data_IF_879842367426
#
_entry.id   IF_879842367426
#
_cell.length_a   1.000
_cell.length_b   1.000
_cell.length_c   1.000
_cell.angle_alpha   90.00
_cell.angle_beta   90.00
_cell.angle_gamma   90.00
#
_symmetry.space_group_name_H-M   'P 1'
#
loop_
_entity.id
_entity.type
_entity.pdbx_description
1 polymer ?
#
# COMPACT_ATOMS: atom_id res chain seq x y z
N UNK A 1 1.56 -21.58 20.59
CA UNK A 1 0.25 -21.88 21.19
C UNK A 1 -0.86 -21.40 20.21
N UNK A 2 -1.97 -21.64 19.98
CA UNK A 2 -2.89 -21.39 19.01
C UNK A 2 -4.00 -21.07 19.64
N UNK A 3 -4.71 -20.27 19.05
CA UNK A 3 -6.21 -20.00 19.35
C UNK A 3 -6.90 -21.29 20.21
N UNK A 4 -7.07 -21.46 21.32
CA UNK A 4 -7.70 -22.49 22.28
C UNK A 4 -9.01 -22.63 21.67
N UNK A 5 -9.87 -21.65 21.52
CA UNK A 5 -11.00 -21.52 21.01
C UNK A 5 -11.88 -20.47 20.41
N UNK A 6 -12.03 -20.38 19.20
CA UNK A 6 -12.18 -18.89 17.80
C UNK A 6 -13.91 -18.59 18.31
N UNK A 7 -14.80 -18.80 18.88
CA UNK A 7 -15.88 -18.55 19.52
C UNK A 7 -15.99 -18.21 20.91
N UNK A 8 -15.17 -18.45 21.89
CA UNK A 8 -14.57 -17.53 23.12
C UNK A 8 -14.01 -16.55 22.64
N UNK A 9 -12.90 -16.12 21.54
CA UNK A 9 -12.00 -15.31 21.24
C UNK A 9 -13.48 -14.03 20.73
N UNK A 10 -14.39 -14.44 19.78
CA UNK A 10 -15.31 -13.74 19.15
C UNK A 10 -16.07 -13.24 19.97
N UNK A 11 -16.47 -14.50 21.18
CA UNK A 11 -17.44 -13.47 21.95
C UNK A 11 -16.67 -12.00 23.10
N UNK A 12 -15.83 -12.56 23.42
CA UNK A 12 -14.83 -11.27 24.30
C UNK A 12 -14.57 -10.15 23.12
N UNK A 13 -14.46 -10.19 21.80
CA UNK A 13 -14.06 -9.28 20.52
C UNK A 13 -14.99 -7.99 20.80
N UNK A 14 -14.95 -6.93 21.10
CA UNK A 14 -15.41 -5.60 21.15
C UNK A 14 -16.01 -5.43 19.61
N UNK A 15 -15.24 -5.65 17.98
CA UNK A 15 -15.40 -5.73 16.97
C UNK A 15 -14.72 -6.66 16.13
N UNK A 16 -15.21 -6.73 14.90
CA UNK A 16 -14.60 -8.00 13.63
C UNK A 16 -14.55 -7.43 12.70
N UNK A 17 -13.56 -6.84 11.81
CA UNK A 17 -12.96 -6.68 10.73
C UNK A 17 -13.25 -7.76 9.63
N UNK A 18 -14.11 -8.12 8.94
CA UNK A 18 -13.74 -9.11 7.32
C UNK A 18 -13.29 -8.12 6.26
N UNK A 19 -12.26 -8.69 5.90
CA UNK A 19 -11.78 -8.19 4.75
C UNK A 19 -12.35 -9.44 3.68
N UNK A 20 -13.48 -8.64 3.12
CA UNK A 20 -14.27 -9.54 1.97
C UNK A 20 -13.34 -10.10 0.69
N UNK A 21 -13.35 -11.10 0.43
CA UNK A 21 -13.62 -11.68 -0.88
C UNK A 21 -14.65 -12.74 -1.20
N UNK A 22 -14.36 -13.32 -2.51
CA UNK A 22 -15.53 -14.18 -2.77
C UNK A 22 -14.91 -15.39 -1.63
N UNK A 23 -13.56 -15.77 -2.32
CA UNK A 23 -13.00 -16.92 -2.02
C UNK A 23 -13.48 -16.62 -0.19
N UNK A 24 -13.14 -15.52 0.92
CA UNK A 24 -13.64 -15.40 2.24
C UNK A 24 -14.97 -16.35 2.18
N UNK A 25 -16.01 -15.80 1.54
CA UNK A 25 -17.05 -16.67 1.76
C UNK A 25 -17.71 -18.19 1.70
N UNK A 26 -16.53 -18.69 0.78
CA UNK A 26 -16.21 -20.49 0.35
C UNK A 26 -15.58 -21.09 1.29
N UNK A 27 -14.91 -20.57 2.35
CA UNK A 27 -14.54 -20.76 3.32
C UNK A 27 -15.10 -21.44 4.49
N UNK A 28 -15.95 -22.57 4.76
CA UNK A 28 -16.40 -22.59 6.15
C UNK A 28 -16.53 -22.17 7.25
N UNK A 29 -15.14 -21.88 7.96
CA UNK A 29 -14.52 -20.96 9.07
C UNK A 29 -14.54 -20.13 9.22
N UNK A 30 -14.74 -19.19 8.15
CA UNK A 30 -15.00 -18.16 8.06
C UNK A 30 -16.54 -17.28 7.83
N UNK A 31 -17.24 -18.32 7.10
CA UNK A 31 -18.75 -17.90 7.44
C UNK A 31 -19.05 -18.75 9.11
N UNK A 32 -18.59 -19.42 9.52
CA UNK A 32 -19.13 -19.96 11.12
C UNK A 32 -18.31 -18.62 12.14
N UNK A 33 -17.60 -18.30 11.92
CA UNK A 33 -16.82 -16.68 12.25
C UNK A 33 -17.77 -15.52 12.37
N UNK A 34 -18.02 -15.42 11.00
CA UNK A 34 -18.91 -14.42 10.65
C UNK A 34 -20.64 -14.55 11.69
N UNK A 35 -21.13 -15.15 11.12
CA UNK A 35 -22.25 -16.03 11.79
C UNK A 35 -22.13 -16.01 13.72
N UNK A 36 -21.30 -16.17 13.56
CA UNK A 36 -21.00 -16.81 15.52
C UNK A 36 -20.60 -15.44 16.11
N UNK A 37 -20.03 -14.55 15.22
CA UNK A 37 -19.62 -12.77 15.80
C UNK A 37 -21.76 -12.02 15.49
N UNK A 38 -22.46 -12.35 14.15
CA UNK A 38 -23.54 -11.70 14.50
C UNK A 38 -24.43 -12.00 15.40
N UNK A 39 -24.62 -13.65 15.82
CA UNK A 39 -25.49 -13.90 16.81
C UNK A 39 -25.03 -13.99 18.37
N UNK A 40 -23.26 -13.73 18.61
CA UNK A 40 -23.01 -13.94 19.86
C UNK A 40 -22.41 -12.39 20.00
N UNK A 41 -22.39 -11.26 19.70
CA UNK A 41 -21.74 -10.39 19.98
C UNK A 41 -22.96 -8.83 19.75
N UNK A 42 -22.94 -7.92 20.37
CA UNK A 42 -23.44 -6.69 19.97
C UNK A 42 -22.11 -5.92 19.25
N UNK A 43 -21.20 -6.49 18.73
CA UNK A 43 -20.21 -5.58 18.39
C UNK A 43 -19.94 -4.75 17.29
N UNK A 44 -19.40 -3.93 16.83
CA UNK A 44 -19.10 -3.68 15.59
C UNK A 44 -18.24 -4.36 14.53
N UNK A 45 -19.45 -4.25 13.59
CA UNK A 45 -18.82 -5.46 11.87
C UNK A 45 -18.73 -4.38 11.17
N UNK A 46 -17.05 -4.39 10.50
CA UNK A 46 -16.31 -3.89 9.68
C UNK A 46 -16.44 -4.76 8.31
N UNK A 47 -16.97 -4.18 7.17
CA UNK A 47 -16.60 -5.24 6.02
C UNK A 47 -15.82 -4.28 5.22
N UNK A 48 -14.53 -4.34 4.45
CA UNK A 48 -13.71 -4.38 3.70
C UNK A 48 -13.39 -4.93 2.67
N UNK A 49 -14.01 -4.48 1.77
CA UNK A 49 -13.66 -5.34 0.02
C UNK A 49 -12.09 -5.10 -0.21
N UNK A 50 -11.59 -6.38 -0.61
CA UNK A 50 -10.04 -6.42 -1.38
C UNK A 50 -9.89 -5.46 -2.41
N UNK A 51 -11.27 -4.82 -2.57
CA UNK A 51 -11.24 -3.89 -4.68
C UNK A 51 -10.98 -2.72 -3.68
N UNK A 52 -11.13 -2.52 -2.67
CA UNK A 52 -10.92 -1.06 -1.92
C UNK A 52 -9.47 -0.84 -1.57
N UNK A 53 -8.85 -1.85 -0.85
CA UNK A 53 -7.59 -1.73 -0.61
C UNK A 53 -6.49 -1.86 -1.82
N UNK A 54 -7.00 -2.05 -3.33
CA UNK A 54 -6.33 -1.88 -4.05
C UNK A 54 -6.33 -1.08 -4.99
N UNK A 55 -7.99 -0.51 -4.70
CA UNK A 55 -7.50 1.20 -5.33
C UNK A 55 -7.25 1.94 -4.62
N UNK A 56 -7.63 2.00 -2.88
CA UNK A 56 -6.56 3.30 -2.20
C UNK A 56 -5.19 3.12 -2.84
N UNK A 57 -4.46 1.34 -2.73
CA UNK A 57 -3.05 1.26 -2.81
C UNK A 57 -2.42 2.11 -4.61
N UNK A 58 -3.41 2.15 -5.40
CA UNK A 58 -3.45 2.76 -7.29
C UNK A 58 -3.38 3.97 -6.21
N UNK A 59 -4.35 4.90 -6.23
CA UNK A 59 -4.62 5.99 -5.59
C UNK A 59 -3.34 7.08 -5.17
N UNK A 60 -2.82 6.24 -4.29
CA UNK A 60 -1.12 6.60 -3.42
C UNK A 60 -0.45 6.59 -4.37
N UNK A 61 0.06 5.34 -5.46
CA UNK A 61 0.65 5.48 -6.45
C UNK A 61 0.48 6.63 -7.00
N UNK A 62 -0.85 7.01 -7.63
CA UNK A 62 -0.55 7.84 -8.47
C UNK A 62 -0.25 9.10 -7.87
N UNK A 63 -0.95 9.42 -6.98
CA UNK A 63 -0.73 10.61 -6.25
C UNK A 63 0.45 11.10 -6.25
N UNK A 64 1.50 10.48 -5.50
CA UNK A 64 2.99 10.41 -5.89
C UNK A 64 3.57 10.48 -7.03
N UNK A 65 3.35 10.02 -8.21
CA UNK A 65 3.87 9.95 -9.62
C UNK A 65 3.33 11.49 -10.14
N UNK A 66 2.12 12.44 -9.29
CA UNK A 66 1.21 13.41 -9.35
C UNK A 66 2.08 14.45 -8.71
N UNK A 67 2.62 14.48 -7.86
CA UNK A 67 3.04 15.22 -6.76
C UNK A 67 4.65 15.27 -7.22
N UNK A 68 5.07 14.35 -8.10
CA UNK A 68 6.68 14.22 -8.58
C UNK A 68 6.51 15.40 -9.64
N UNK A 69 5.31 15.24 -10.54
CA UNK A 69 5.33 15.91 -11.78
C UNK A 69 4.98 17.44 -11.47
N UNK A 70 4.23 17.67 -10.70
CA UNK A 70 4.06 19.02 -10.42
C UNK A 70 5.35 19.85 -10.09
N UNK A 71 6.08 19.13 -8.81
CA UNK A 71 6.76 19.69 -8.12
C UNK A 71 8.58 19.89 -8.74
N UNK A 72 8.64 18.85 -9.68
CA UNK A 72 10.23 18.55 -10.18
C UNK A 72 10.09 18.90 -11.42
N UNK A 73 9.28 18.87 -12.30
CA UNK A 73 9.47 19.45 -14.34
C UNK A 73 9.55 21.21 -13.34
N UNK A 74 9.13 22.33 -12.69
CA UNK A 74 9.30 23.88 -12.60
C UNK A 74 10.29 23.41 -11.68
N UNK A 75 10.88 22.88 -10.80
CA UNK A 75 12.06 22.75 -10.22
C UNK A 75 13.20 22.96 -11.84
N UNK A 76 13.36 21.82 -12.10
CA UNK A 76 14.52 21.39 -13.29
C UNK A 76 14.59 22.20 -14.40
N UNK A 77 13.48 22.89 -14.90
CA UNK A 77 13.47 23.97 -15.20
C UNK A 77 14.26 25.30 -14.72
N UNK A 78 14.08 25.78 -13.54
CA UNK A 78 14.46 26.54 -12.92
C UNK A 78 16.15 26.68 -12.22
N UNK A 79 16.30 24.97 -12.11
CA UNK A 79 17.81 24.45 -12.42
C UNK A 79 18.30 24.98 -13.54
N UNK A 80 17.88 24.53 -14.80
CA UNK A 80 18.50 24.52 -15.93
C UNK A 80 18.76 25.94 -16.14
N UNK A 81 17.75 26.55 -16.13
CA UNK A 81 17.63 28.29 -16.15
C UNK A 81 19.07 29.14 -15.90
N UNK A 82 18.88 28.86 -14.39
CA UNK A 82 20.13 29.15 -13.22
C UNK A 82 21.95 28.74 -13.81
N UNK A 83 21.70 27.40 -14.39
CA UNK A 83 22.63 27.04 -14.76
C UNK A 83 23.20 27.43 -16.14
N UNK A 84 22.39 27.66 -17.38
CA UNK A 84 22.52 28.37 -18.21
C UNK A 84 23.11 29.90 -17.80
N UNK A 85 23.00 30.40 -16.92
CA UNK A 85 23.38 31.87 -16.79
C UNK A 85 24.42 31.82 -15.85
N UNK A 86 25.24 30.63 -15.25
CA UNK A 86 25.61 30.88 -14.32
C UNK A 86 27.19 29.92 -15.33
N UNK A 87 26.92 28.94 -15.49
CA UNK A 87 27.95 28.03 -16.22
C UNK A 87 28.19 27.62 -17.63
N UNK A 88 29.41 27.77 -18.65
CA UNK A 88 29.22 26.95 -19.50
C UNK A 88 29.05 25.68 -20.04
N UNK A 89 27.80 25.42 -20.47
CA UNK A 89 27.07 24.49 -21.22
C UNK A 89 27.68 23.20 -21.86
N UNK A 90 28.55 22.39 -21.00
CA UNK A 90 29.21 21.11 -21.67
C UNK A 90 28.89 20.14 -21.02
N UNK A 91 28.62 20.26 -19.22
CA UNK A 91 28.91 19.45 -18.67
C UNK A 91 27.21 19.17 -17.60
N UNK A 92 26.61 20.12 -17.88
CA UNK A 92 25.02 20.12 -17.36
C UNK A 92 24.36 18.49 -17.57
N UNK A 93 24.25 18.12 -18.68
CA UNK A 93 23.19 17.11 -19.33
C UNK A 93 23.34 15.84 -18.40
N UNK A 94 24.47 15.60 -17.94
CA UNK A 94 24.90 14.53 -17.37
C UNK A 94 24.54 14.29 -15.45
N UNK A 95 24.57 15.81 -15.33
CA UNK A 95 24.16 15.81 -14.02
C UNK A 95 22.72 15.49 -13.38
N UNK A 96 21.99 16.19 -14.46
CA UNK A 96 20.22 16.59 -14.31
C UNK A 96 19.87 15.10 -14.80
N UNK A 97 20.61 14.29 -15.26
CA UNK A 97 19.98 12.80 -15.21
C UNK A 97 20.05 11.64 -14.70
N UNK A 98 20.89 11.62 -13.53
CA UNK A 98 21.50 11.09 -12.89
C UNK A 98 20.55 10.55 -11.63
N UNK A 99 20.11 11.97 -11.25
CA UNK A 99 19.38 11.43 -9.84
C UNK A 99 18.30 10.55 -10.21
N UNK A 100 17.53 10.85 -11.33
CA UNK A 100 16.29 9.89 -11.37
C UNK A 100 16.28 8.72 -11.40
N UNK A 101 17.18 7.31 -12.11
CA UNK A 101 16.85 6.46 -12.21
C UNK A 101 17.68 5.42 -10.85
N UNK A 102 18.34 6.20 -10.12
CA UNK A 102 18.75 5.51 -8.82
C UNK A 102 17.43 6.14 -7.95
N UNK A 103 17.11 6.47 -7.44
CA UNK A 103 15.92 7.29 -6.46
C UNK A 103 14.61 6.38 -7.08
N UNK A 104 14.30 5.74 -8.48
CA UNK A 104 13.44 5.24 -8.85
C UNK A 104 13.56 3.58 -8.50
N UNK A 105 14.74 3.53 -8.99
CA UNK A 105 15.37 2.13 -8.99
C UNK A 105 15.25 1.74 -7.28
N UNK A 106 15.60 2.95 -5.98
CA UNK A 106 15.65 2.49 -4.71
C UNK A 106 14.31 2.45 -4.14
N UNK A 107 12.98 3.09 -4.85
CA UNK A 107 11.80 3.29 -4.38
C UNK A 107 11.08 1.69 -4.79
N UNK A 108 11.71 1.60 -6.23
CA UNK A 108 11.04 -0.02 -6.48
C UNK A 108 11.41 -1.18 -5.84
N UNK A 109 12.72 -0.91 -5.59
CA UNK A 109 13.30 -1.75 -4.61
C UNK A 109 12.70 -2.02 -3.17
N UNK A 110 12.65 -1.13 -2.58
CA UNK A 110 12.18 -0.94 -1.34
C UNK A 110 10.48 -1.74 -1.35
N UNK A 111 9.44 -1.25 -2.36
CA UNK A 111 8.49 -1.34 -2.71
C UNK A 111 8.04 -3.30 -2.80
N UNK A 112 9.36 -3.69 -3.98
CA UNK A 112 9.78 -5.43 -4.15
C UNK A 112 9.53 -6.06 -2.41
N UNK A 113 10.54 -5.66 -2.01
CA UNK A 113 10.72 -6.38 -0.09
C UNK A 113 9.20 -6.19 0.60
N UNK A 114 8.89 -5.12 0.79
CA UNK A 114 7.60 -4.88 0.88
C UNK A 114 6.64 -5.86 0.97
N UNK A 115 6.55 -5.86 -0.45
CA UNK A 115 5.73 -6.89 -1.11
C UNK A 115 5.74 -8.61 -0.69
N UNK A 116 6.91 -8.86 -0.98
CA UNK A 116 7.40 -10.10 -0.85
C UNK A 116 7.26 -10.26 0.57
N UNK A 117 7.55 -9.71 1.94
CA UNK A 117 7.32 -9.16 3.55
C UNK A 117 5.57 -9.21 2.97
N UNK A 118 4.77 -8.87 3.02
CA UNK A 118 3.59 -9.10 3.01
C UNK A 118 2.57 -10.33 2.58
N UNK A 119 3.19 -10.88 1.59
CA UNK A 119 3.03 -12.25 0.72
C UNK A 119 3.61 -13.31 1.40
N UNK A 120 4.48 -13.37 1.92
CA UNK A 120 4.93 -14.34 3.19
C UNK A 120 4.10 -14.59 4.13
N UNK A 121 3.67 -13.09 4.69
CA UNK A 121 2.71 -13.37 5.69
C UNK A 121 1.20 -13.46 5.82
N UNK A 122 0.67 -13.57 4.60
CA UNK A 122 -0.92 -14.07 4.21
C UNK A 122 -0.42 -15.77 3.55
N UNK A 123 0.71 -16.29 3.46
CA UNK A 123 0.85 -17.87 3.62
C UNK A 123 1.12 -18.81 4.75
N UNK A 124 1.20 -18.17 5.91
CA UNK A 124 1.51 -18.39 7.37
C UNK A 124 0.01 -18.42 7.99
#
# INVERSE_FOLDING_TARGET
KGIESLAGFLHKSRSLVVVYSDAYLQRLWTVYELATFMLSCKGRMHILSVDIAILVFLAMAFSHVWIAVIYFVPLGKLIAHLAHNLLDTEDLHIAVLLPHSVVVSYLMMNMAIVMDGIFARLEE
#
